data_IF_388740042717
#
_entry.id   IF_388740042717
#
_cell.length_a   1.000
_cell.length_b   1.000
_cell.length_c   1.000
_cell.angle_alpha   90.00
_cell.angle_beta   90.00
_cell.angle_gamma   90.00
#
_symmetry.space_group_name_H-M   'P 1'
#
loop_
_entity.id
_entity.type
_entity.pdbx_description
1 polymer ?
#
# COMPACT_ATOMS: atom_id res chain seq x y z
N UNK A 1 -42.26 26.66 9.83
CA UNK A 1 -41.02 27.01 9.60
C UNK A 1 -39.74 26.55 9.80
N UNK A 2 -39.68 24.81 9.32
CA UNK A 2 -38.61 24.03 9.81
C UNK A 2 -36.85 24.49 9.20
N UNK A 3 -36.34 25.06 10.05
CA UNK A 3 -34.97 25.04 9.68
C UNK A 3 -34.08 24.01 9.40
N UNK A 4 -33.49 23.56 8.82
CA UNK A 4 -32.66 22.16 8.84
C UNK A 4 -31.86 22.89 9.00
N UNK A 5 -30.71 22.05 10.50
CA UNK A 5 -29.82 22.04 10.94
C UNK A 5 -28.90 21.41 10.09
N UNK A 6 -27.00 22.27 9.86
CA UNK A 6 -26.53 21.79 9.37
C UNK A 6 -25.65 20.46 9.86
N UNK A 7 -25.34 19.64 9.17
CA UNK A 7 -24.78 18.65 9.71
C UNK A 7 -23.59 18.94 10.07
N UNK A 8 -23.50 18.84 11.11
CA UNK A 8 -21.83 18.83 11.67
C UNK A 8 -20.90 18.31 11.84
N UNK A 9 -19.76 18.36 11.56
CA UNK A 9 -18.73 17.24 11.43
C UNK A 9 -18.21 16.82 12.73
N UNK A 10 -18.20 15.85 12.87
CA UNK A 10 -17.90 14.42 14.44
C UNK A 10 -16.53 14.25 14.11
N UNK A 11 -15.89 14.83 14.21
CA UNK A 11 -14.20 14.54 14.63
C UNK A 11 -14.28 13.44 15.76
N UNK A 12 -13.79 12.57 15.44
CA UNK A 12 -13.45 11.04 16.61
C UNK A 12 -12.21 11.22 17.09
N UNK A 13 -11.75 10.05 18.19
CA UNK A 13 -10.18 10.81 18.65
C UNK A 13 -9.39 9.80 17.49
N UNK A 14 -8.32 10.23 17.54
CA UNK A 14 -7.68 9.94 16.79
C UNK A 14 -6.86 9.13 17.02
N UNK A 15 -6.80 7.80 16.16
CA UNK A 15 -6.42 6.37 17.02
C UNK A 15 -4.38 6.43 16.29
N UNK A 16 -4.16 7.32 15.90
CA UNK A 16 -2.65 6.85 15.34
C UNK A 16 -2.77 5.81 13.84
N UNK A 17 -2.12 6.36 13.12
CA UNK A 17 -1.61 5.95 12.07
C UNK A 17 -0.15 5.87 11.77
N UNK A 18 0.00 5.14 10.14
CA UNK A 18 1.39 5.05 9.97
C UNK A 18 1.77 6.61 10.21
N UNK A 19 3.20 6.96 10.27
CA UNK A 19 3.71 8.15 10.55
C UNK A 19 3.54 8.96 8.87
N UNK A 20 2.92 9.93 8.61
CA UNK A 20 2.73 10.75 7.44
C UNK A 20 4.08 11.67 6.90
N UNK A 21 5.05 10.67 7.73
CA UNK A 21 6.34 11.57 7.29
C UNK A 21 6.94 10.62 7.28
N UNK A 22 6.80 9.49 7.67
CA UNK A 22 7.17 8.06 7.08
C UNK A 22 8.05 8.18 5.80
N UNK A 23 9.84 7.79 5.78
CA UNK A 23 10.06 7.77 4.12
C UNK A 23 9.18 7.06 3.00
N UNK A 24 8.81 7.47 2.07
CA UNK A 24 7.87 6.92 0.97
C UNK A 24 8.67 5.37 0.71
N UNK A 25 7.82 4.71 0.13
CA UNK A 25 8.13 3.24 -0.45
C UNK A 25 9.12 3.64 -1.11
N UNK A 26 9.98 2.64 -1.51
CA UNK A 26 11.14 2.60 -2.28
C UNK A 26 10.82 1.57 -3.92
N UNK A 27 9.69 2.64 -4.83
CA UNK A 27 9.13 2.31 -5.60
C UNK A 27 10.13 1.09 -6.38
N UNK A 28 11.05 2.06 -6.38
CA UNK A 28 12.67 1.39 -7.85
C UNK A 28 12.94 0.21 -7.21
N UNK A 29 13.22 -0.14 -6.20
CA UNK A 29 13.66 -1.19 -5.84
C UNK A 29 13.04 -2.20 -6.19
N UNK A 30 11.32 -2.21 -5.74
CA UNK A 30 10.38 -3.32 -6.04
C UNK A 30 10.11 -3.44 -7.50
N UNK A 31 10.58 -2.55 -8.42
CA UNK A 31 10.38 -2.41 -9.72
C UNK A 31 11.72 -3.01 -10.07
N UNK A 32 12.63 -2.73 -9.87
CA UNK A 32 14.02 -3.99 -10.02
C UNK A 32 13.77 -5.32 -9.93
N UNK A 33 12.93 -5.46 -8.59
CA UNK A 33 13.31 -7.03 -8.40
C UNK A 33 11.70 -7.61 -9.50
N UNK A 34 10.98 -6.87 -9.68
CA UNK A 34 10.43 -7.57 -11.16
C UNK A 34 10.45 -7.90 -12.11
N UNK A 35 11.69 -6.74 -12.89
CA UNK A 35 12.41 -6.54 -13.58
C UNK A 35 13.12 -8.26 -13.90
N UNK A 36 13.93 -7.85 -12.72
CA UNK A 36 15.00 -9.61 -12.32
C UNK A 36 14.66 -10.41 -12.70
N UNK A 37 12.94 -10.97 -12.01
CA UNK A 37 12.06 -12.15 -12.34
C UNK A 37 11.45 -12.19 -13.75
N UNK A 38 11.16 -10.94 -14.46
CA UNK A 38 10.74 -10.91 -16.15
C UNK A 38 11.61 -11.63 -16.89
N UNK A 39 13.07 -10.75 -16.45
CA UNK A 39 14.59 -11.39 -17.49
C UNK A 39 15.18 -12.77 -17.07
N UNK A 40 14.57 -13.57 -15.82
CA UNK A 40 14.65 -15.02 -15.86
C UNK A 40 13.73 -15.79 -16.53
N UNK A 41 12.57 -15.40 -17.12
CA UNK A 41 12.02 -16.13 -18.16
C UNK A 41 10.93 -16.28 -16.83
N UNK A 42 10.00 -16.02 -16.04
CA UNK A 42 9.27 -16.05 -15.23
C UNK A 42 7.89 -14.72 -15.74
N UNK A 43 6.53 -15.46 -16.38
CA UNK A 43 5.74 -14.12 -16.88
C UNK A 43 5.33 -13.71 -15.36
N UNK A 44 5.09 -12.21 -15.83
CA UNK A 44 4.87 -10.90 -15.19
C UNK A 44 4.07 -11.26 -14.14
N UNK A 45 3.09 -11.85 -14.40
CA UNK A 45 1.64 -12.03 -13.51
C UNK A 45 1.86 -13.27 -12.33
N UNK A 46 2.86 -13.69 -12.57
CA UNK A 46 3.42 -15.21 -11.81
C UNK A 46 4.58 -14.17 -11.13
N UNK A 47 5.60 -13.51 -10.93
CA UNK A 47 6.31 -12.59 -10.39
C UNK A 47 5.39 -11.77 -9.64
N UNK A 48 4.51 -10.97 -10.23
CA UNK A 48 2.99 -10.08 -9.01
C UNK A 48 2.66 -10.87 -8.09
N UNK A 49 2.15 -12.67 -8.53
CA UNK A 49 1.40 -13.07 -7.63
C UNK A 49 2.17 -13.43 -6.15
N UNK A 50 3.63 -13.80 -6.49
CA UNK A 50 4.78 -14.42 -6.15
C UNK A 50 4.81 -12.76 -4.88
N UNK A 51 4.92 -12.03 -5.31
CA UNK A 51 5.38 -10.52 -5.08
C UNK A 51 4.12 -10.70 -3.21
N UNK A 52 3.35 -10.38 -4.32
CA UNK A 52 1.94 -10.44 -3.36
C UNK A 52 1.80 -11.27 -2.24
N UNK A 53 2.06 -12.82 -2.53
CA UNK A 53 1.99 -13.78 -1.47
C UNK A 53 3.20 -13.67 -0.22
N UNK A 54 4.52 -13.33 -0.46
CA UNK A 54 5.59 -12.86 0.03
C UNK A 54 5.43 -12.36 0.80
N UNK A 55 5.42 -10.73 0.19
CA UNK A 55 5.27 -9.73 0.64
C UNK A 55 6.67 -8.61 1.03
N UNK A 56 6.64 -7.60 0.39
CA UNK A 56 7.82 -6.96 0.31
C UNK A 56 8.46 -6.28 1.54
N UNK A 57 9.74 -7.02 1.63
CA UNK A 57 10.59 -6.84 2.63
C UNK A 57 9.97 -7.28 4.49
N UNK A 58 9.72 -8.85 4.03
CA UNK A 58 9.75 -9.65 4.91
C UNK A 58 8.21 -9.21 6.04
N UNK A 59 7.03 -8.10 5.28
CA UNK A 59 6.05 -8.15 5.37
C UNK A 59 5.21 -9.22 4.85
N UNK A 60 4.68 -10.00 5.55
CA UNK A 60 3.30 -11.13 4.85
C UNK A 60 2.45 -10.10 4.22
N UNK A 61 2.75 -10.26 2.89
CA UNK A 61 1.66 -10.13 2.24
C UNK A 61 0.34 -10.34 2.80
N UNK A 62 -0.39 -9.44 2.29
CA UNK A 62 -2.40 -9.87 2.44
C UNK A 62 -2.77 -11.07 3.68
#
# INVERSE_FOLDING_TARGET
MAGRRPKGYRYGQWRGGPDPLAPPYDVAAAVDEIGDQVLAGSGVREAMRDLLRRGIDGRRGL
#
